data_IF_950406139688
#
_entry.id   IF_950406139688
#
_cell.length_a   1.000
_cell.length_b   1.000
_cell.length_c   1.000
_cell.angle_alpha   90.00
_cell.angle_beta   90.00
_cell.angle_gamma   90.00
#
_symmetry.space_group_name_H-M   'P 1'
#
loop_
_entity.id
_entity.type
_entity.pdbx_description
1 polymer ?
#
# COMPACT_ATOMS: atom_id res chain seq x y z
N UNK A 1 12.65 -14.04 -4.87
CA UNK A 1 11.84 -12.51 -5.81
C UNK A 1 12.67 -11.86 -5.92
N UNK A 2 13.59 -11.86 -7.46
CA UNK A 2 14.77 -11.05 -7.57
C UNK A 2 14.74 -9.83 -7.66
N UNK A 3 15.42 -8.80 -7.09
CA UNK A 3 15.48 -7.22 -6.84
C UNK A 3 16.21 -6.86 -8.09
N UNK A 4 15.75 -7.34 -9.48
CA UNK A 4 16.26 -6.82 -10.84
C UNK A 4 15.64 -5.81 -10.77
N UNK A 5 14.32 -5.69 -10.60
CA UNK A 5 13.21 -4.91 -10.71
C UNK A 5 13.79 -3.20 -10.36
N UNK A 6 13.57 -3.04 -9.59
CA UNK A 6 14.69 -2.00 -8.60
C UNK A 6 15.87 -1.89 -9.30
N UNK A 7 16.69 -2.84 -9.61
CA UNK A 7 17.83 -2.46 -10.82
C UNK A 7 17.81 -1.83 -11.81
N UNK A 8 16.28 -2.05 -12.88
CA UNK A 8 15.99 -1.33 -13.69
C UNK A 8 15.54 -0.11 -13.35
N UNK A 9 14.51 -0.28 -12.88
CA UNK A 9 14.30 1.31 -12.63
C UNK A 9 14.76 2.25 -12.06
N UNK A 10 16.45 1.69 -11.09
CA UNK A 10 16.85 2.46 -10.81
C UNK A 10 17.99 3.22 -11.94
N UNK A 11 18.54 1.93 -12.81
CA UNK A 11 19.35 2.18 -14.35
C UNK A 11 18.53 3.16 -14.85
N UNK A 12 17.09 2.97 -15.19
CA UNK A 12 16.59 4.07 -16.14
C UNK A 12 16.46 5.56 -15.43
N UNK A 13 16.36 5.72 -14.37
CA UNK A 13 16.50 7.04 -13.52
C UNK A 13 17.44 7.05 -13.93
N UNK A 14 18.62 6.97 -13.76
CA UNK A 14 20.03 7.36 -14.34
C UNK A 14 20.36 7.66 -15.60
N UNK A 15 19.86 7.04 -16.32
CA UNK A 15 19.81 7.93 -17.83
C UNK A 15 19.09 8.77 -17.80
N UNK A 16 18.77 9.72 -17.61
CA UNK A 16 17.70 10.94 -17.32
C UNK A 16 18.87 11.88 -16.64
N UNK A 17 19.90 12.49 -17.52
CA UNK A 17 20.76 13.35 -17.38
C UNK A 17 20.02 14.53 -16.15
N UNK A 18 18.81 14.72 -16.35
CA UNK A 18 17.98 15.59 -15.31
C UNK A 18 18.23 14.76 -13.31
N UNK A 19 18.21 13.64 -13.66
CA UNK A 19 18.42 12.80 -12.48
C UNK A 19 19.48 11.91 -12.18
N UNK A 20 20.41 12.50 -12.42
CA UNK A 20 21.96 11.79 -12.25
C UNK A 20 22.67 12.01 -10.85
N UNK A 21 22.69 10.66 -10.02
CA UNK A 21 22.65 10.41 -8.98
C UNK A 21 22.08 11.10 -7.76
N UNK A 22 20.65 10.80 -8.25
CA UNK A 22 19.40 10.55 -7.65
C UNK A 22 18.91 9.00 -7.53
N UNK A 23 18.22 8.75 -6.48
CA UNK A 23 18.07 7.05 -5.71
C UNK A 23 16.73 6.95 -5.62
N UNK A 24 16.05 5.76 -6.12
CA UNK A 24 14.56 5.22 -5.89
C UNK A 24 14.04 4.76 -4.72
N UNK A 25 13.30 4.97 -3.82
CA UNK A 25 12.81 4.79 -2.42
C UNK A 25 11.90 3.96 -3.13
N UNK A 26 11.88 2.58 -2.98
CA UNK A 26 10.80 1.43 -2.84
C UNK A 26 10.06 2.09 -1.22
N UNK A 27 8.62 1.95 -1.73
CA UNK A 27 7.41 2.20 -1.06
C UNK A 27 6.37 0.91 -0.83
N UNK A 28 6.77 0.13 -0.11
CA UNK A 28 5.88 -1.24 0.48
C UNK A 28 4.51 -0.16 0.95
N UNK A 29 3.37 -1.61 0.90
CA UNK A 29 1.95 -0.87 1.66
C UNK A 29 1.24 -1.88 1.83
N UNK A 30 0.56 -1.96 2.86
CA UNK A 30 0.20 -3.81 3.16
C UNK A 30 -1.10 -2.83 4.16
N UNK A 31 -2.37 -3.42 3.73
CA UNK A 31 -3.38 -3.46 4.81
C UNK A 31 -3.56 -5.15 6.17
N UNK A 32 -4.03 -4.54 6.75
CA UNK A 32 -4.36 -5.54 8.16
C UNK A 32 -5.16 -5.53 8.92
N UNK A 33 -6.67 -6.42 8.76
CA UNK A 33 -7.79 -6.04 9.20
C UNK A 33 -7.50 -6.41 11.06
N UNK A 34 -7.75 -5.07 11.74
CA UNK A 34 -7.65 -5.50 13.27
C UNK A 34 -8.93 -4.84 13.83
N UNK A 35 -9.13 -6.12 14.58
CA UNK A 35 -10.49 -6.06 15.15
C UNK A 35 -10.04 -5.14 16.97
N UNK A 36 -11.18 -4.47 17.10
CA UNK A 36 -10.87 -3.34 18.28
C UNK A 36 -11.43 -3.78 19.26
N UNK A 37 -12.92 -4.67 19.30
CA UNK A 37 -13.81 -4.76 20.62
C UNK A 37 -14.39 -5.77 20.02
N UNK A 38 -14.57 -7.07 20.30
CA UNK A 38 -15.97 -8.09 20.24
C UNK A 38 -16.80 -7.60 21.30
N UNK A 39 -16.54 -6.87 22.44
CA UNK A 39 -17.75 -6.58 23.72
C UNK A 39 -18.97 -5.50 23.33
N UNK A 40 -18.53 -4.83 22.25
CA UNK A 40 -19.41 -3.32 22.00
C UNK A 40 -19.23 -3.13 20.99
N UNK A 41 -20.03 -4.34 19.90
CA UNK A 41 -20.77 -3.37 19.12
C UNK A 41 -19.69 -3.59 17.81
N UNK A 42 -19.04 -4.34 17.48
CA UNK A 42 -18.47 -5.47 16.20
C UNK A 42 -17.30 -4.55 15.79
N UNK A 43 -16.14 -3.58 16.69
CA UNK A 43 -15.68 -2.00 15.71
C UNK A 43 -14.25 -3.03 15.27
N UNK A 44 -14.22 -3.18 13.85
CA UNK A 44 -13.15 -3.18 12.94
C UNK A 44 -12.69 -2.37 12.41
N UNK A 45 -11.01 -2.03 12.57
CA UNK A 45 -10.46 -1.45 12.00
C UNK A 45 -9.49 -2.04 10.81
N UNK A 46 -8.88 -1.11 9.52
CA UNK A 46 -8.32 -1.81 8.55
C UNK A 46 -7.71 -0.38 8.39
N UNK A 47 -6.63 -0.33 8.96
CA UNK A 47 -5.27 0.63 8.44
C UNK A 47 -4.61 0.08 6.43
N UNK A 48 -4.60 0.75 6.22
CA UNK A 48 -3.57 0.89 5.27
C UNK A 48 -2.14 1.57 5.63
N UNK A 49 -1.47 -0.02 5.66
CA UNK A 49 0.35 0.58 6.55
C UNK A 49 0.97 0.68 5.28
N UNK A 50 1.94 2.11 5.41
CA UNK A 50 3.19 2.31 4.73
C UNK A 50 4.41 1.93 5.06
N UNK A 51 5.66 1.88 4.61
CA UNK A 51 6.90 1.09 4.80
C UNK A 51 7.61 1.49 3.69
N UNK A 52 8.74 2.49 3.98
CA UNK A 52 10.21 2.07 3.37
C UNK A 52 10.89 1.06 2.84
N UNK A 53 10.92 0.13 1.74
CA UNK A 53 11.59 -1.36 1.14
C UNK A 53 13.05 -1.38 1.69
N UNK A 54 13.91 0.08 1.83
CA UNK A 54 15.19 0.16 2.28
C UNK A 54 15.52 -0.65 4.06
N UNK A 55 14.65 -0.36 4.69
CA UNK A 55 14.48 -0.72 5.93
C UNK A 55 14.86 -2.44 5.85
N UNK A 56 15.74 -2.82 6.95
CA UNK A 56 15.33 -4.45 7.13
C UNK A 56 13.75 -4.82 7.47
N UNK A 57 13.62 -6.16 7.27
CA UNK A 57 12.51 -6.76 7.24
C UNK A 57 12.30 -6.66 9.16
N UNK A 58 13.05 -7.04 10.29
CA UNK A 58 12.66 -7.21 11.51
C UNK A 58 12.36 -5.78 11.86
N UNK A 59 13.34 -4.63 11.27
CA UNK A 59 12.92 -3.43 11.81
C UNK A 59 11.34 -3.25 11.43
N UNK A 60 10.70 -3.15 10.17
CA UNK A 60 9.24 -3.15 9.95
C UNK A 60 8.48 -3.95 11.27
N UNK A 61 9.11 -4.80 11.40
CA UNK A 61 8.16 -5.94 12.08
C UNK A 61 8.40 -5.31 13.84
N UNK A 62 8.84 -4.46 14.16
CA UNK A 62 8.80 -3.48 15.25
C UNK A 62 8.21 -2.39 15.51
N UNK A 63 7.00 -1.81 16.29
CA UNK A 63 6.19 -0.92 15.81
C UNK A 63 6.85 0.32 16.53
N UNK A 64 7.63 -0.21 17.52
CA UNK A 64 8.31 1.19 18.54
C UNK A 64 9.15 1.79 17.64
N UNK A 65 9.90 0.70 16.46
CA UNK A 65 10.82 1.73 15.46
C UNK A 65 10.00 3.12 14.82
N UNK A 66 8.71 3.22 14.65
CA UNK A 66 7.80 3.70 14.21
C UNK A 66 8.29 3.85 12.48
N UNK A 67 8.66 2.48 12.13
CA UNK A 67 8.91 2.53 10.35
C UNK A 67 7.93 2.23 9.47
N UNK A 68 6.70 1.24 10.32
CA UNK A 68 5.41 1.59 9.43
C UNK A 68 4.29 2.45 9.64
N UNK A 69 4.00 3.73 9.01
CA UNK A 69 3.03 4.34 9.24
C UNK A 69 1.61 4.04 8.42
N UNK A 70 0.36 4.09 9.20
CA UNK A 70 -0.60 3.81 8.64
C UNK A 70 -1.18 5.35 7.94
N UNK A 71 -1.51 5.16 6.39
CA UNK A 71 -1.75 6.44 5.44
C UNK A 71 -3.10 7.00 5.44
N UNK A 72 -4.24 4.91 5.62
CA UNK A 72 -5.34 5.75 5.05
C UNK A 72 -6.30 4.57 6.15
N UNK A 73 -7.38 4.76 6.07
CA UNK A 73 -8.34 3.21 6.95
C UNK A 73 -9.28 3.37 5.76
N UNK A 74 -9.27 1.24 5.42
CA UNK A 74 -10.29 1.37 5.03
C UNK A 74 -11.92 1.09 5.48
N UNK A 75 -13.06 1.29 4.90
CA UNK A 75 -14.43 0.76 5.35
C UNK A 75 -14.19 -0.45 5.95
N UNK A 76 -14.49 -0.09 7.52
CA UNK A 76 -14.62 -2.06 7.60
C UNK A 76 -16.41 -2.20 7.06
N UNK A 77 -16.17 -3.97 7.12
CA UNK A 77 -17.48 -4.55 6.40
C UNK A 77 -19.20 -3.99 6.23
N UNK A 78 -19.89 -3.77 5.73
CA UNK A 78 -21.39 -3.57 6.22
C UNK A 78 -21.89 -4.83 6.70
N UNK A 79 -22.02 -4.16 8.02
CA UNK A 79 -22.67 -5.47 8.74
C UNK A 79 -24.34 -6.11 7.64
N UNK A 80 -24.23 -7.02 7.44
CA UNK A 80 -25.70 -7.68 6.86
C UNK A 80 -26.50 -8.05 7.82
N UNK A 81 -27.83 -6.96 7.47
CA UNK A 81 -28.67 -7.29 8.08
C UNK A 81 -29.08 -8.69 7.70
N UNK A 82 -29.56 -9.87 7.98
CA UNK A 82 -30.09 -11.32 7.67
C UNK A 82 -31.13 -11.07 6.53
N UNK A 83 -31.69 -10.51 6.29
CA UNK A 83 -32.61 -10.33 5.39
C UNK A 83 -32.39 -9.91 3.60
N UNK A 84 -30.98 -9.93 3.50
CA UNK A 84 -30.65 -9.12 2.19
C UNK A 84 -30.78 -10.63 1.40
N UNK A 85 -31.26 -10.21 -0.39
CA UNK A 85 -31.16 -11.71 -0.95
C UNK A 85 -29.72 -11.51 -1.45
N UNK A 86 -29.36 -12.48 -2.55
CA UNK A 86 -27.84 -13.24 -3.10
C UNK A 86 -27.21 -11.90 -3.81
N UNK A 87 -28.53 -11.18 -4.41
CA UNK A 87 -28.14 -10.12 -5.49
C UNK A 87 -27.96 -8.99 -4.47
N UNK A 88 -28.43 -8.29 -3.51
CA UNK A 88 -27.99 -6.88 -3.02
C UNK A 88 -27.16 -7.45 -2.13
N UNK A 89 -26.62 -9.04 -1.84
CA UNK A 89 -25.40 -9.00 -1.30
C UNK A 89 -24.57 -8.88 -2.16
N UNK A 90 -24.51 -8.99 -3.31
CA UNK A 90 -23.56 -9.06 -4.65
C UNK A 90 -23.12 -7.56 -5.18
N UNK A 91 -24.17 -6.86 -5.46
CA UNK A 91 -24.35 -5.12 -5.40
C UNK A 91 -23.47 -4.27 -4.22
N UNK A 92 -23.53 -4.35 -2.70
CA UNK A 92 -23.33 -4.05 -1.93
C UNK A 92 -21.91 -4.50 -1.73
N UNK A 93 -21.10 -5.72 -1.95
CA UNK A 93 -19.65 -5.99 -1.82
C UNK A 93 -18.86 -5.36 -3.33
N UNK A 94 -19.95 -5.01 -4.47
CA UNK A 94 -19.38 -4.36 -5.40
C UNK A 94 -18.74 -2.66 -4.95
N UNK A 95 -19.86 -2.27 -4.28
CA UNK A 95 -20.13 -0.87 -3.97
C UNK A 95 -18.64 -0.79 -2.90
N UNK A 96 -18.62 -1.65 -1.97
CA UNK A 96 -17.49 -1.49 -0.99
C UNK A 96 -16.33 -1.68 -1.66
N UNK A 97 -15.97 -2.55 -2.44
CA UNK A 97 -14.69 -2.82 -3.00
C UNK A 97 -14.08 -1.43 -4.40
N UNK A 98 -15.53 -0.68 -4.63
CA UNK A 98 -15.27 0.72 -5.17
C UNK A 98 -14.50 1.73 -4.33
N UNK A 99 -15.39 1.66 -2.65
CA UNK A 99 -15.07 2.75 -2.40
C UNK A 99 -13.50 2.07 -1.55
N UNK A 100 -13.28 1.20 -1.28
CA UNK A 100 -12.25 0.57 -1.03
C UNK A 100 -11.33 1.19 -2.12
N UNK A 101 -11.32 1.00 -3.19
CA UNK A 101 -10.57 1.19 -4.48
C UNK A 101 -10.28 2.82 -4.78
N UNK A 102 -10.87 3.37 -4.55
CA UNK A 102 -11.13 5.11 -4.17
C UNK A 102 -10.32 5.55 -3.25
N UNK A 103 -10.34 4.60 -1.73
CA UNK A 103 -9.50 5.28 -0.66
C UNK A 103 -7.90 5.14 -1.24
N UNK A 104 -7.90 3.61 -1.77
CA UNK A 104 -5.97 3.23 -2.02
C UNK A 104 -5.67 4.71 -3.02
N UNK A 105 -6.40 4.79 -4.27
CA UNK A 105 -6.19 5.73 -5.28
C UNK A 105 -5.86 7.01 -4.70
N UNK A 106 -6.80 7.61 -3.73
CA UNK A 106 -6.73 8.63 -3.04
C UNK A 106 -5.25 8.79 -2.50
N UNK A 107 -4.99 7.48 -1.21
CA UNK A 107 -3.93 7.48 -0.32
C UNK A 107 -2.29 7.43 -1.18
N UNK A 108 -2.67 7.67 -2.98
CA UNK A 108 -1.33 7.02 -3.65
C UNK A 108 -0.94 7.91 -4.56
N UNK A 109 -2.09 8.74 -4.74
CA UNK A 109 -2.38 10.22 -5.60
C UNK A 109 -1.16 10.59 -6.48
N UNK A 110 -0.53 10.94 -5.38
CA UNK A 110 0.83 11.96 -5.29
C UNK A 110 2.12 10.93 -5.79
N UNK A 111 1.61 10.26 -5.53
CA UNK A 111 3.21 8.56 -5.87
C UNK A 111 3.67 9.17 -7.08
N UNK A 112 2.90 8.92 -8.35
CA UNK A 112 3.46 9.49 -9.73
C UNK A 112 3.83 10.19 -9.78
N UNK A 113 3.72 11.35 -8.96
CA UNK A 113 3.99 13.05 -9.34
C UNK A 113 5.44 13.01 -8.45
N UNK A 114 5.53 12.63 -7.49
CA UNK A 114 6.71 12.51 -6.66
C UNK A 114 7.71 11.74 -7.46
N UNK A 115 7.20 10.20 -7.88
CA UNK A 115 8.30 9.53 -9.03
C UNK A 115 8.63 10.26 -10.18
N UNK A 116 7.97 11.02 -10.81
CA UNK A 116 8.49 12.26 -11.93
C UNK A 116 9.40 13.15 -11.09
N UNK A 117 9.14 13.84 -10.37
CA UNK A 117 9.63 15.33 -9.87
C UNK A 117 10.39 14.85 -8.67
N UNK A 118 10.86 14.02 -8.05
CA UNK A 118 11.84 13.63 -7.12
C UNK A 118 11.39 14.54 -5.65
N UNK A 119 11.87 13.74 -4.64
CA UNK A 119 11.98 14.21 -3.08
C UNK A 119 13.49 14.67 -2.75
N UNK A 120 13.41 15.68 -2.05
CA UNK A 120 14.52 16.17 -1.42
C UNK A 120 14.57 15.23 -0.31
N UNK A 121 15.70 14.75 -0.04
CA UNK A 121 15.70 14.07 1.36
C UNK A 121 16.79 14.03 1.95
N UNK A 122 16.87 13.98 3.41
CA UNK A 122 18.02 14.50 4.66
C UNK A 122 18.73 12.80 4.94
N UNK A 123 19.57 12.47 4.42
CA UNK A 123 20.40 11.67 4.69
C UNK A 123 20.81 11.18 5.96
N UNK A 124 21.02 10.50 6.81
CA UNK A 124 22.19 10.41 8.08
C UNK A 124 23.60 10.73 7.76
N UNK A 125 23.76 11.04 6.93
CA UNK A 125 25.06 11.75 7.06
C UNK A 125 25.45 13.88 7.02
N UNK A 126 23.50 14.05 6.95
CA UNK A 126 23.95 15.12 6.91
C UNK A 126 23.97 16.01 5.43
N UNK A 127 23.88 15.35 4.79
CA UNK A 127 23.81 15.44 3.12
C UNK A 127 22.45 15.68 2.45
N UNK A 128 21.28 16.71 1.96
CA UNK A 128 20.19 15.96 1.12
C UNK A 128 20.68 15.76 -0.08
N UNK A 129 19.62 14.79 -0.86
CA UNK A 129 19.91 13.97 -1.43
C UNK A 129 18.68 13.38 -2.23
N UNK A 130 18.40 13.58 -3.97
CA UNK A 130 17.37 13.36 -4.76
C UNK A 130 16.74 11.96 -4.85
N UNK A 131 15.15 11.87 -3.98
CA UNK A 131 14.72 10.35 -3.65
C UNK A 131 13.37 10.45 -4.66
N UNK A 132 13.19 9.36 -5.64
CA UNK A 132 12.19 9.07 -6.24
C UNK A 132 11.51 7.65 -5.27
N UNK A 133 10.40 8.33 -5.17
CA UNK A 133 9.29 6.75 -4.06
C UNK A 133 8.79 6.21 -5.71
N UNK A 134 9.01 5.13 -5.48
CA UNK A 134 7.25 4.32 -6.23
C UNK A 134 7.02 3.11 -5.64
N UNK A 135 5.75 2.81 -5.68
CA UNK A 135 5.23 1.72 -5.29
C UNK A 135 5.74 0.58 -5.54
N UNK A 136 6.40 -0.12 -4.58
CA UNK A 136 7.19 -1.51 -5.05
C UNK A 136 6.19 -2.55 -4.79
N UNK A 137 5.57 -2.67 -4.28
CA UNK A 137 4.71 -4.20 -4.20
C UNK A 137 3.55 -3.79 -2.91
N UNK A 138 2.90 -4.45 -3.01
CA UNK A 138 1.55 -4.55 -1.98
C UNK A 138 1.89 -5.81 -1.21
N UNK A 139 1.64 -5.76 0.52
CA UNK A 139 2.29 -7.20 0.97
C UNK A 139 0.42 -7.36 1.65
N UNK A 140 -0.45 -8.71 1.09
CA UNK A 140 -1.28 -9.00 1.23
C UNK A 140 -1.19 -10.22 1.23
N UNK A 141 -2.30 -11.25 1.85
CA UNK A 141 -2.49 -12.40 2.02
C UNK A 141 -3.68 -12.57 0.36
N UNK A 142 -3.72 -13.72 -0.11
CA UNK A 142 -4.07 -13.91 -1.30
C UNK A 142 -5.36 -13.37 -1.38
N UNK A 143 -6.27 -13.99 -0.81
CA UNK A 143 -7.72 -12.98 -0.31
C UNK A 143 -7.56 -11.63 0.00
N UNK A 144 -6.70 -11.15 0.55
CA UNK A 144 -6.69 -9.53 0.55
C UNK A 144 -6.49 -9.01 -0.49
N UNK A 145 -5.17 -10.05 -1.45
CA UNK A 145 -4.91 -9.44 -2.94
C UNK A 145 -6.18 -9.52 -3.64
N UNK A 146 -6.94 -10.28 -3.51
CA UNK A 146 -8.26 -10.60 -4.68
C UNK A 146 -9.68 -9.92 -4.57
N UNK A 147 -9.40 -8.97 -3.50
CA UNK A 147 -10.20 -8.32 -3.11
C UNK A 147 -9.89 -6.59 -3.04
N UNK A 148 -8.89 -6.36 -2.93
CA UNK A 148 -8.18 -4.88 -3.04
C UNK A 148 -8.20 -4.67 -5.05
N UNK A 149 -8.12 -5.69 -5.60
CA UNK A 149 -7.46 -5.20 -6.87
C UNK A 149 -8.73 -5.86 -7.77
N UNK A 150 -9.74 -6.69 -7.14
CA UNK A 150 -10.94 -7.00 -7.32
C UNK A 150 -10.79 -8.25 -8.72
N UNK A 151 -9.55 -8.80 -7.98
CA UNK A 151 -8.58 -9.72 -9.13
C UNK A 151 -10.10 -11.35 -8.96
N UNK A 152 -10.36 -11.95 -10.07
CA UNK A 152 -11.25 -12.88 -9.82
C UNK A 152 -10.98 -14.36 -8.86
N UNK A 153 -11.54 -14.39 -8.22
CA UNK A 153 -11.57 -15.38 -7.07
C UNK A 153 -11.58 -16.65 -7.70
N UNK A 154 -10.18 -17.29 -7.66
CA UNK A 154 -9.17 -18.84 -8.26
C UNK A 154 -8.69 -18.49 -9.41
N UNK A 155 -7.86 -16.94 -9.73
CA UNK A 155 -6.98 -16.80 -10.60
C UNK A 155 -5.90 -16.23 -9.82
N UNK A 156 -4.52 -17.16 -10.53
CA UNK A 156 -3.06 -16.79 -9.33
C UNK A 156 -3.06 -15.29 -9.93
N UNK A 157 -2.49 -14.13 -9.26
CA UNK A 157 -2.09 -12.74 -9.62
C UNK A 157 -0.64 -12.79 -10.18
N UNK A 158 -0.77 -12.66 -11.20
CA UNK A 158 0.41 -12.97 -12.55
C UNK A 158 1.18 -11.11 -11.57
#
# INVERSE_FOLDING_TARGET
YTATWWWIAHAKLQREKKHKGHFIIPIFAYSDGVELSRYCGDKELNPVNMTVGNYDAWVRCKPSMGVVRAIALLPSRLKYTGSETSHQRTEQRIRANEVQQEVNKEAFKDIGKLYKKGIEIVCPDGKIRWGHPILASWIADYMEYTKLFSILNKTCPA
#
